data_IF_909226414958
#
_entry.id   IF_909226414958
#
_cell.length_a   1.000
_cell.length_b   1.000
_cell.length_c   1.000
_cell.angle_alpha   90.00
_cell.angle_beta   90.00
_cell.angle_gamma   90.00
#
_symmetry.space_group_name_H-M   'P 1'
#
loop_
_entity.id
_entity.type
_entity.pdbx_description
1 polymer ?
#
# COMPACT_ATOMS: atom_id res chain seq x y z
N UNK A 1 6.66 -16.82 -11.63
CA UNK A 1 5.01 -16.75 -11.64
C UNK A 1 4.47 -17.17 -9.73
N UNK A 2 4.56 -18.11 -9.49
CA UNK A 2 4.94 -18.34 -7.69
C UNK A 2 5.37 -17.28 -7.00
N UNK A 3 6.26 -16.72 -7.25
CA UNK A 3 6.78 -15.77 -6.38
C UNK A 3 6.34 -14.45 -6.41
N UNK A 4 6.14 -14.07 -7.68
CA UNK A 4 5.01 -12.79 -7.50
C UNK A 4 3.98 -12.47 -7.11
N UNK A 5 3.29 -13.73 -7.35
CA UNK A 5 1.90 -14.21 -6.76
C UNK A 5 1.71 -13.50 -5.03
N UNK A 6 2.95 -13.91 -4.49
CA UNK A 6 3.63 -14.26 -3.20
C UNK A 6 3.33 -13.10 -2.86
N UNK A 7 4.72 -11.85 -3.29
CA UNK A 7 5.20 -11.01 -3.28
C UNK A 7 4.27 -9.80 -3.38
N UNK A 8 3.22 -10.04 -4.26
CA UNK A 8 2.07 -9.32 -4.53
C UNK A 8 1.21 -9.60 -3.41
N UNK A 9 0.92 -10.27 -2.84
CA UNK A 9 0.16 -10.52 -1.86
C UNK A 9 0.41 -9.93 -0.48
N UNK A 10 2.02 -10.16 -0.17
CA UNK A 10 2.76 -9.78 1.33
C UNK A 10 2.18 -8.44 1.20
N UNK A 11 2.50 -7.44 -0.34
CA UNK A 11 2.55 -6.44 -0.41
C UNK A 11 0.79 -5.20 -0.04
N UNK A 12 0.45 -6.44 -0.58
CA UNK A 12 -1.51 -6.08 0.08
C UNK A 12 -1.76 -6.17 1.65
N UNK A 13 -0.62 -6.98 2.21
CA UNK A 13 -0.65 -7.28 4.16
C UNK A 13 -0.40 -6.21 4.37
N UNK A 14 0.56 -5.73 3.97
CA UNK A 14 1.62 -4.41 4.71
C UNK A 14 1.59 -3.24 4.16
N UNK A 15 0.62 -3.15 3.74
CA UNK A 15 -0.34 -1.69 2.99
C UNK A 15 -1.20 -1.72 4.62
N UNK A 16 -1.82 -2.85 4.43
CA UNK A 16 -3.24 -3.26 5.36
C UNK A 16 -3.00 -2.43 6.95
N UNK A 17 -1.53 -3.31 6.96
CA UNK A 17 -1.26 -2.80 8.08
C UNK A 17 -0.64 -1.60 8.60
N UNK A 18 0.19 -1.00 7.79
CA UNK A 18 0.12 0.42 7.89
C UNK A 18 -1.03 1.22 7.98
N UNK A 19 -2.25 1.13 7.24
CA UNK A 19 -3.12 1.68 7.16
C UNK A 19 -4.14 1.35 8.34
N UNK A 20 -3.90 -0.16 9.18
CA UNK A 20 -4.55 -0.48 10.45
C UNK A 20 -3.89 0.63 11.60
N UNK A 21 -2.86 0.80 11.28
CA UNK A 21 -2.14 1.78 12.40
C UNK A 21 -2.75 3.08 12.63
N UNK A 22 -2.81 3.39 10.70
CA UNK A 22 -3.06 4.83 10.23
C UNK A 22 -4.64 5.41 10.66
N UNK A 23 -5.65 4.15 11.13
CA UNK A 23 -7.00 3.96 11.35
C UNK A 23 -7.04 3.96 13.12
N UNK A 24 -6.06 3.47 13.19
CA UNK A 24 -6.70 3.06 15.04
C UNK A 24 -5.65 4.49 16.33
N UNK A 25 -5.13 5.14 15.54
CA UNK A 25 -4.53 6.95 16.42
C UNK A 25 -5.12 7.93 15.98
N UNK A 26 -5.54 8.61 16.59
CA UNK A 26 -6.52 9.35 16.68
C UNK A 26 -6.13 10.66 15.79
N UNK A 27 -4.81 10.97 16.59
CA UNK A 27 -3.86 11.85 15.86
C UNK A 27 -3.95 11.64 14.35
N UNK A 28 -4.07 12.64 13.21
CA UNK A 28 -4.22 11.89 11.94
C UNK A 28 -2.29 12.71 11.44
N UNK A 29 -1.80 13.64 11.82
CA UNK A 29 -0.10 13.41 11.86
C UNK A 29 0.21 12.07 12.11
N UNK A 30 0.38 11.52 13.39
CA UNK A 30 0.89 11.01 14.18
C UNK A 30 0.68 9.52 13.43
N UNK A 31 -0.13 9.24 12.95
CA UNK A 31 -1.34 7.92 12.45
C UNK A 31 -0.59 8.01 10.83
N UNK A 32 -0.40 9.04 10.26
CA UNK A 32 0.31 9.35 8.75
C UNK A 32 2.06 9.25 9.05
N UNK A 33 2.56 9.17 9.93
CA UNK A 33 4.01 8.83 10.23
C UNK A 33 4.39 7.48 10.05
N UNK A 34 3.34 6.59 11.21
CA UNK A 34 3.30 5.13 11.00
C UNK A 34 2.36 4.52 9.72
N UNK A 35 1.61 5.00 9.15
CA UNK A 35 1.33 4.59 8.06
C UNK A 35 2.26 4.06 7.35
N UNK A 36 3.65 4.94 6.77
CA UNK A 36 4.63 5.15 6.39
C UNK A 36 5.66 3.75 6.88
N UNK A 37 5.47 2.98 7.61
CA UNK A 37 6.26 1.91 8.26
C UNK A 37 5.38 0.51 6.85
N UNK A 38 4.33 0.72 7.25
CA UNK A 38 3.90 -0.44 5.60
C UNK A 38 4.44 0.23 4.28
N UNK A 39 5.17 1.64 4.03
CA UNK A 39 5.05 1.29 2.52
C UNK A 39 6.68 1.17 2.79
N UNK A 40 7.46 1.61 4.12
CA UNK A 40 9.08 1.03 4.37
C UNK A 40 9.23 -0.66 4.23
N UNK A 41 8.03 -1.58 4.50
CA UNK A 41 8.31 -2.86 4.74
C UNK A 41 8.47 -3.56 2.64
N UNK A 42 7.25 -2.67 2.49
CA UNK A 42 7.08 -2.92 0.90
C UNK A 42 8.60 -2.52 0.27
N UNK A 43 9.02 -1.88 0.72
CA UNK A 43 10.63 -1.12 -0.19
C UNK A 43 11.34 -1.79 0.06
N UNK A 44 11.71 -2.04 1.17
CA UNK A 44 12.85 -2.91 1.85
C UNK A 44 12.65 -4.02 1.50
N UNK A 45 11.36 -4.83 1.72
CA UNK A 45 11.22 -6.46 1.19
C UNK A 45 11.02 -6.77 -0.32
N UNK A 46 11.26 -5.30 -1.11
CA UNK A 46 10.95 -5.22 -2.61
C UNK A 46 9.96 -6.15 -3.00
N UNK A 47 8.58 -5.54 -2.19
CA UNK A 47 7.25 -6.42 -2.47
C UNK A 47 6.65 -5.72 -3.94
N UNK A 48 5.66 -6.64 -4.68
CA UNK A 48 5.21 -6.13 -5.73
C UNK A 48 3.97 -5.37 -5.28
N UNK A 49 4.16 -4.17 -4.83
CA UNK A 49 2.92 -2.91 -4.85
C UNK A 49 2.50 -2.25 -5.68
N UNK A 50 1.32 -2.37 -6.25
CA UNK A 50 1.19 -1.85 -7.61
C UNK A 50 1.36 -0.11 -7.86
N UNK A 51 1.46 -0.19 -7.01
CA UNK A 51 1.82 1.07 -7.27
C UNK A 51 3.57 1.86 -7.05
N UNK A 52 3.91 1.17 -6.91
CA UNK A 52 5.79 0.74 -6.92
C UNK A 52 6.24 0.05 -7.88
N UNK A 53 5.33 -1.02 -9.19
CA UNK A 53 5.53 -1.70 -9.78
C UNK A 53 5.49 -1.19 -11.22
N UNK A 54 4.73 0.18 -11.16
CA UNK A 54 4.03 1.29 -12.46
C UNK A 54 5.35 1.78 -12.65
N UNK A 55 5.95 2.57 -11.96
CA UNK A 55 7.49 3.63 -12.36
C UNK A 55 8.81 3.04 -12.62
N UNK A 56 8.76 1.49 -11.68
CA UNK A 56 9.79 0.94 -11.79
C UNK A 56 9.69 0.05 -13.26
N UNK A 57 8.98 -0.05 -14.51
CA UNK A 57 8.26 -0.65 -15.85
C UNK A 57 8.97 0.46 -16.70
N UNK A 58 8.83 1.78 -16.06
CA UNK A 58 9.31 2.74 -17.16
C UNK A 58 10.99 3.16 -16.30
N UNK A 59 11.46 2.90 -15.33
CA UNK A 59 12.37 3.26 -15.00
C UNK A 59 13.93 2.68 -15.27
N UNK A 60 13.71 1.29 -14.97
CA UNK A 60 14.66 0.07 -15.27
C UNK A 60 14.27 -1.01 -15.81
N UNK A 61 12.75 -1.24 -16.35
CA UNK A 61 12.19 -2.40 -17.11
C UNK A 61 12.22 -3.31 -15.69
N UNK A 62 12.30 -3.44 -14.82
CA UNK A 62 12.49 -4.62 -13.58
C UNK A 62 11.40 -5.10 -13.97
N UNK A 63 10.21 -4.87 -14.07
CA UNK A 63 8.58 -5.37 -13.91
C UNK A 63 8.15 -5.47 -15.49
N UNK A 64 6.92 -6.11 -15.98
CA UNK A 64 5.78 -6.01 -17.30
C UNK A 64 5.08 -5.74 -16.91
N UNK A 65 4.40 -5.28 -18.36
CA UNK A 65 2.98 -4.75 -18.26
C UNK A 65 2.16 -5.94 -17.52
N UNK A 66 2.47 -7.35 -17.77
CA UNK A 66 1.37 -7.96 -16.91
C UNK A 66 1.25 -8.29 -15.71
N UNK A 67 2.66 -7.85 -15.09
CA UNK A 67 2.81 -7.65 -13.80
C UNK A 67 1.83 -6.92 -13.00
N UNK A 68 1.63 -6.08 -13.86
CA UNK A 68 0.37 -5.10 -13.43
C UNK A 68 -0.74 -5.98 -12.93
N UNK A 69 -1.31 -6.50 -13.73
CA UNK A 69 -2.58 -7.23 -13.26
C UNK A 69 -2.23 -7.96 -12.18
N UNK A 70 -0.63 -8.62 -12.27
CA UNK A 70 -0.77 -10.07 -10.98
C UNK A 70 -0.45 -8.87 -9.63
N UNK A 71 0.02 -7.71 -9.54
CA UNK A 71 0.13 -6.71 -8.26
C UNK A 71 -1.04 -6.22 -8.09
N UNK A 72 -1.75 -5.67 -8.65
CA UNK A 72 -3.37 -5.38 -8.52
C UNK A 72 -4.46 -6.90 -8.09
N UNK A 73 -4.10 -7.28 -8.82
CA UNK A 73 -5.15 -9.10 -7.82
C UNK A 73 -4.37 -9.14 -7.20
N UNK A 74 -3.31 -9.63 -6.73
CA UNK A 74 -2.56 -9.95 -5.34
C UNK A 74 -2.44 -8.86 -3.90
N UNK A 75 -2.54 -7.82 -4.36
CA UNK A 75 -2.34 -6.75 -3.32
C UNK A 75 -3.92 -6.74 -3.19
N UNK A 76 -4.81 -6.49 -4.00
CA UNK A 76 -6.15 -6.77 -3.50
C UNK A 76 -6.64 -8.09 -2.56
N UNK A 77 -6.18 -9.45 -3.13
CA UNK A 77 -6.40 -10.23 -2.09
C UNK A 77 -5.47 -10.25 -0.88
N UNK A 78 -4.30 -9.82 -0.61
CA UNK A 78 -3.39 -9.28 0.57
C UNK A 78 -4.29 -8.49 1.52
N UNK A 79 -4.59 -7.30 1.20
CA UNK A 79 -5.59 -6.68 1.80
C UNK A 79 -7.09 -7.62 2.68
N UNK A 80 -7.30 -8.29 1.21
CA UNK A 80 -8.75 -8.96 2.06
C UNK A 80 -8.39 -9.94 3.01
N UNK A 81 -7.66 -10.40 3.31
CA UNK A 81 -6.46 -11.45 4.13
C UNK A 81 -6.54 -10.41 5.54
N UNK A 82 -6.24 -9.46 5.44
CA UNK A 82 -5.86 -8.31 6.33
C UNK A 82 -7.22 -7.93 6.96
N UNK A 83 -8.05 -7.95 6.17
CA UNK A 83 -9.50 -7.36 6.64
C UNK A 83 -9.53 -8.45 7.38
N UNK A 84 -10.27 -9.54 7.02
CA UNK A 84 -10.84 -10.95 7.49
C UNK A 84 -9.91 -10.74 8.92
N UNK A 85 -8.79 -10.77 8.94
CA UNK A 85 -7.85 -11.18 10.21
C UNK A 85 -8.54 -9.90 11.57
N UNK A 86 -8.43 -8.55 10.88
CA UNK A 86 -9.01 -7.74 11.28
C UNK A 86 -10.57 -8.06 11.99
N UNK A 87 -11.31 -8.05 11.44
CA UNK A 87 -12.86 -8.82 11.28
C UNK A 87 -13.02 -9.76 12.19
N UNK A 88 -12.33 -10.50 12.94
CA UNK A 88 -11.77 -11.67 13.82
C UNK A 88 -11.28 -11.44 15.27
N UNK A 89 -10.85 -10.05 14.94
CA UNK A 89 -9.70 -9.44 16.26
C UNK A 89 -10.70 -8.48 16.95
N UNK A 90 -9.96 -7.99 17.78
CA UNK A 90 -10.67 -6.52 19.18
C UNK A 90 -10.41 -5.40 18.31
N UNK A 91 -9.36 -5.43 17.30
CA UNK A 91 -9.06 -4.21 16.03
C UNK A 91 -10.11 -4.07 16.03
N UNK A 92 -11.28 -4.81 15.16
CA UNK A 92 -12.71 -4.27 14.41
C UNK A 92 -12.94 -3.47 15.42
N UNK A 93 -13.85 -3.46 16.54
CA UNK A 93 -14.13 -2.33 17.34
C UNK A 93 -13.40 -1.11 17.60
N UNK A 94 -12.12 -1.01 17.72
CA UNK A 94 -11.27 -0.28 17.69
C UNK A 94 -11.32 0.62 16.09
N UNK A 95 -11.17 0.23 14.97
CA UNK A 95 -11.17 1.08 13.76
C UNK A 95 -12.74 1.08 12.96
N UNK A 96 -13.82 0.20 13.51
CA UNK A 96 -14.91 0.60 12.73
C UNK A 96 -15.55 2.07 12.52
N UNK A 97 -15.80 2.63 13.05
CA UNK A 97 -16.23 4.19 13.43
C UNK A 97 -15.55 4.92 11.89
N UNK A 98 -13.45 4.82 12.51
CA UNK A 98 -12.66 5.72 11.27
C UNK A 98 -13.04 5.26 9.99
N UNK A 99 -13.24 3.68 9.91
CA UNK A 99 -13.21 2.80 8.32
C UNK A 99 -14.26 3.41 7.90
N UNK A 100 -15.60 2.97 8.54
CA UNK A 100 -17.06 3.89 8.10
C UNK A 100 -16.83 5.15 7.70
N UNK A 101 -16.43 6.37 8.27
CA UNK A 101 -16.36 7.87 7.88
C UNK A 101 -15.18 7.80 6.93
N UNK A 102 -14.14 7.41 6.59
CA UNK A 102 -13.29 7.19 5.67
C UNK A 102 -13.69 6.30 4.18
N UNK A 103 -14.40 5.41 4.67
CA UNK A 103 -15.22 4.68 3.26
C UNK A 103 -16.09 5.50 2.38
N UNK A 104 -17.18 6.21 3.37
CA UNK A 104 -18.25 7.13 3.52
C UNK A 104 -17.74 7.88 2.35
N UNK A 105 -16.52 8.56 3.02
CA UNK A 105 -16.08 9.83 2.05
C UNK A 105 -15.73 9.83 0.77
N UNK A 106 -15.08 8.07 1.19
CA UNK A 106 -14.22 8.07 -0.65
C UNK A 106 -15.08 7.46 -1.46
N UNK A 107 -15.95 7.34 -1.22
CA UNK A 107 -17.87 6.50 -1.73
C UNK A 107 -18.30 7.24 -2.46
N UNK A 108 -18.62 8.41 -1.40
CA UNK A 108 -19.63 9.50 -1.86
C UNK A 108 -18.61 10.50 -2.84
N UNK A 109 -17.64 10.72 -2.77
CA UNK A 109 -16.84 11.55 -3.72
C UNK A 109 -16.45 11.53 -5.19
N UNK A 110 -16.09 12.52 -5.79
CA UNK A 110 -16.76 12.38 -7.38
C UNK A 110 -15.54 12.01 -7.58
N UNK A 111 -15.45 10.98 -8.91
CA UNK A 111 -14.46 10.27 -10.23
C UNK A 111 -13.65 11.58 -10.51
N UNK A 112 -13.53 12.65 -10.76
CA UNK A 112 -12.68 13.84 -10.87
C UNK A 112 -11.48 14.00 -9.66
N UNK A 113 -12.42 14.35 -8.10
CA UNK A 113 -11.96 14.46 -7.07
C UNK A 113 -10.89 13.12 -6.92
N UNK A 114 -11.30 12.10 -6.66
CA UNK A 114 -10.19 10.70 -6.90
C UNK A 114 -9.48 10.56 -8.20
N UNK A 115 -9.88 11.15 -9.05
CA UNK A 115 -8.46 11.35 -10.32
C UNK A 115 -7.48 12.12 -9.67
N UNK A 116 -7.69 13.19 -9.43
CA UNK A 116 -6.54 14.19 -9.45
C UNK A 116 -5.95 13.21 -7.66
N UNK A 117 -6.64 12.98 -6.20
CA UNK A 117 -6.17 12.53 -5.43
C UNK A 117 -4.90 11.37 -5.56
N UNK A 118 -5.73 10.76 -7.07
CA UNK A 118 -5.17 9.30 -6.95
C UNK A 118 -3.48 9.61 -7.48
N UNK A 119 -3.77 10.70 -8.08
CA UNK A 119 -2.59 11.10 -9.22
C UNK A 119 -1.39 11.67 -8.27
N UNK A 120 -1.97 13.03 -7.35
CA UNK A 120 -1.19 12.73 -6.14
C UNK A 120 -0.64 11.68 -5.41
N UNK A 121 -1.34 11.21 -4.68
CA UNK A 121 -0.85 9.66 -4.10
C UNK A 121 0.38 9.10 -4.91
N UNK A 122 0.01 8.91 -6.40
CA UNK A 122 0.73 8.11 -7.21
C UNK A 122 2.58 8.62 -7.35
N UNK A 123 2.27 10.34 -7.53
CA UNK A 123 3.31 10.83 -6.85
C UNK A 123 4.35 11.01 -6.35
N UNK A 124 3.92 10.89 -4.94
CA UNK A 124 4.36 10.04 -4.11
C UNK A 124 5.16 9.46 -3.78
N UNK A 125 4.25 8.08 -4.20
CA UNK A 125 4.94 6.68 -3.66
C UNK A 125 5.72 6.53 -4.79
N UNK A 126 6.02 7.01 -5.97
CA UNK A 126 6.84 6.83 -6.83
C UNK A 126 8.17 7.82 -6.45
N UNK A 127 7.85 8.67 -6.18
CA UNK A 127 9.01 9.42 -5.59
C UNK A 127 9.96 8.60 -4.58
N UNK A 128 8.96 8.05 -3.48
CA UNK A 128 9.80 7.12 -2.75
C UNK A 128 10.36 6.10 -3.12
N UNK A 129 9.57 5.15 -4.10
CA UNK A 129 10.29 4.51 -4.88
C UNK A 129 11.53 4.47 -5.95
N UNK A 130 11.02 5.57 -6.57
CA UNK A 130 12.42 5.72 -7.65
C UNK A 130 13.76 6.74 -6.52
N UNK A 131 13.65 6.92 -5.30
CA UNK A 131 14.47 7.48 -4.82
C UNK A 131 15.20 6.45 -3.90
N UNK A 132 14.52 5.50 -3.27
CA UNK A 132 14.98 3.73 -2.64
C UNK A 132 15.44 2.95 -4.05
N UNK A 133 14.95 3.31 -5.20
CA UNK A 133 15.72 2.54 -6.26
C UNK A 133 17.31 2.87 -6.47
N UNK A 134 17.66 4.41 -5.94
CA UNK A 134 18.80 5.29 -6.51
C UNK A 134 19.88 4.82 -5.10
N UNK A 135 19.24 4.44 -4.11
CA UNK A 135 20.30 4.39 -2.86
C UNK A 135 20.60 2.70 -2.87
N UNK A 136 22.19 3.07 -2.73
CA UNK A 136 22.90 1.79 -3.04
C UNK A 136 22.68 1.32 -1.56
N UNK A 137 22.34 -0.21 -1.78
CA UNK A 137 21.71 -1.04 -0.46
C UNK A 137 22.80 -0.57 0.75
N UNK A 138 22.10 -0.10 1.93
CA UNK A 138 22.61 -0.12 3.19
C UNK A 138 22.92 -1.45 3.41
N UNK A 139 23.93 -2.18 3.35
CA UNK A 139 24.55 -3.59 3.91
C UNK A 139 23.85 -3.28 5.50
N UNK A 140 22.97 -4.18 5.56
CA UNK A 140 23.03 -4.64 7.29
C UNK A 140 23.37 -6.17 6.34
N UNK A 141 24.60 -6.52 6.56
CA UNK A 141 25.47 -7.99 6.05
C UNK A 141 24.34 -8.66 6.37
#
# INVERSE_FOLDING_TARGET
>A
MREKWISSIMAGIFISMGAMVYLSIPNKTVGSLFFSTGIFLVLNLHNMLITRVCPLIVYDRTYRWTDIVVSWIGNGIGTLIAALVILFSRFEGVIRETVRTVGDTKLDDTPQSLFVLGILCACFVAFAVLVGAKQKQGSFG
#
